data_IF_064568525947
#
_entry.id   IF_064568525947
#
_cell.length_a   1.000
_cell.length_b   1.000
_cell.length_c   1.000
_cell.angle_alpha   90.00
_cell.angle_beta   90.00
_cell.angle_gamma   90.00
#
_symmetry.space_group_name_H-M   'P 1'
#
loop_
_entity.id
_entity.type
_entity.pdbx_description
1 polymer ?
#
# COMPACT_ATOMS: atom_id res chain seq x y z
N UNK A 1 38.14 -8.44 34.84
CA UNK A 1 37.09 -7.41 34.15
C UNK A 1 37.34 -8.50 32.27
N UNK A 2 35.95 -9.20 32.02
CA UNK A 2 35.86 -9.49 31.30
C UNK A 2 34.98 -8.46 30.24
N UNK A 3 35.92 -7.66 29.51
CA UNK A 3 35.48 -7.16 28.00
C UNK A 3 34.23 -8.35 27.33
N UNK A 4 32.93 -7.47 27.67
CA UNK A 4 32.44 -8.16 26.44
C UNK A 4 32.85 -7.69 25.27
N UNK A 5 32.74 -8.45 24.62
CA UNK A 5 33.00 -8.72 22.85
C UNK A 5 31.94 -8.08 22.29
N UNK A 6 31.81 -7.15 21.20
CA UNK A 6 30.35 -6.57 20.64
C UNK A 6 29.84 -8.14 20.23
N UNK A 7 28.60 -8.34 20.88
CA UNK A 7 28.23 -9.28 20.02
C UNK A 7 28.05 -8.65 18.15
N UNK A 8 28.60 -8.86 17.67
CA UNK A 8 28.58 -8.69 15.78
C UNK A 8 27.01 -9.21 15.59
N UNK A 9 26.08 -8.36 15.20
CA UNK A 9 24.59 -9.28 14.58
C UNK A 9 25.07 -9.84 13.62
N UNK A 10 24.51 -11.41 13.99
CA UNK A 10 24.59 -12.19 13.14
C UNK A 10 23.95 -12.02 11.41
N UNK A 11 24.46 -11.82 10.53
CA UNK A 11 23.97 -11.67 9.34
C UNK A 11 22.94 -12.57 8.61
N UNK A 12 21.72 -11.99 8.35
CA UNK A 12 20.71 -13.10 7.84
C UNK A 12 21.28 -14.56 6.75
N UNK A 13 20.64 -15.48 7.04
CA UNK A 13 21.16 -17.07 6.20
C UNK A 13 20.29 -16.79 4.98
N UNK A 14 20.71 -16.15 4.02
CA UNK A 14 20.58 -16.11 2.84
C UNK A 14 20.43 -17.36 1.95
N UNK A 15 21.11 -18.23 2.54
CA UNK A 15 20.89 -19.63 2.11
C UNK A 15 19.53 -20.44 2.40
N UNK A 16 18.98 -20.12 3.15
CA UNK A 16 17.52 -20.69 3.75
C UNK A 16 16.94 -20.68 2.30
N UNK A 17 16.65 -22.15 2.53
CA UNK A 17 15.31 -22.76 1.38
C UNK A 17 13.79 -21.84 0.67
N UNK A 18 13.66 -20.85 2.03
CA UNK A 18 12.57 -20.60 1.84
C UNK A 18 12.95 -19.01 0.86
N UNK A 19 14.61 -18.73 1.09
CA UNK A 19 14.78 -17.22 0.45
C UNK A 19 15.52 -17.29 -1.16
N UNK A 20 15.51 -18.92 -1.44
CA UNK A 20 16.41 -19.14 -2.55
C UNK A 20 15.79 -18.72 -3.68
N UNK A 21 14.67 -18.32 -3.92
CA UNK A 21 13.28 -17.90 -5.33
C UNK A 21 13.74 -16.07 -4.96
N UNK A 22 14.55 -15.39 -4.10
CA UNK A 22 14.14 -13.80 -4.29
C UNK A 22 15.43 -13.39 -5.02
N UNK A 23 16.01 -12.74 -5.82
CA UNK A 23 16.71 -11.72 -5.62
C UNK A 23 16.90 -10.65 -4.90
N UNK A 24 18.02 -10.74 -3.93
CA UNK A 24 18.01 -9.84 -2.83
C UNK A 24 18.89 -8.66 -2.93
N UNK A 25 19.00 -7.69 -2.99
CA UNK A 25 20.63 -6.60 -2.82
C UNK A 25 20.34 -6.20 -1.58
N UNK A 26 22.16 -6.31 -1.17
CA UNK A 26 22.07 -5.69 0.02
C UNK A 26 22.26 -3.95 0.13
N UNK A 27 21.04 -3.29 0.99
CA UNK A 27 21.33 -1.79 0.76
C UNK A 27 21.51 -1.15 2.24
N UNK A 28 21.73 -1.83 3.53
CA UNK A 28 22.41 -2.22 4.44
C UNK A 28 22.64 0.00 4.90
N UNK A 29 21.99 0.51 5.52
CA UNK A 29 22.03 1.93 6.30
C UNK A 29 21.96 1.83 7.58
N UNK A 30 21.59 3.09 7.82
CA UNK A 30 21.65 3.23 9.53
C UNK A 30 21.20 2.22 10.21
N UNK A 31 20.58 1.27 9.69
CA UNK A 31 19.87 -0.16 10.63
C UNK A 31 21.13 -0.85 11.10
N UNK A 32 22.48 -1.06 10.57
CA UNK A 32 23.37 -1.65 10.70
C UNK A 32 23.41 -1.53 12.41
N UNK A 33 23.49 -0.04 12.90
CA UNK A 33 24.11 0.04 13.92
C UNK A 33 22.99 -0.75 15.19
N UNK A 34 22.17 -0.70 14.59
CA UNK A 34 20.91 -1.81 15.33
C UNK A 34 20.82 -3.08 15.39
N UNK A 35 21.65 -3.99 14.31
CA UNK A 35 21.60 -5.01 14.35
C UNK A 35 20.43 -5.06 13.42
N UNK A 36 19.82 -4.67 12.69
CA UNK A 36 18.61 -5.44 11.54
C UNK A 36 19.53 -4.96 10.30
N UNK A 37 19.49 -5.67 9.65
CA UNK A 37 19.32 -5.71 7.57
C UNK A 37 18.74 -5.46 6.87
N UNK A 38 19.04 -4.97 5.96
CA UNK A 38 18.09 -4.05 4.83
C UNK A 38 18.22 -4.83 3.30
N UNK A 39 17.63 -5.33 2.74
CA UNK A 39 18.12 -5.67 1.43
C UNK A 39 16.45 -5.30 0.11
N UNK A 40 16.78 -4.58 -0.50
CA UNK A 40 16.13 -4.74 -2.34
C UNK A 40 15.74 -5.47 -2.42
N UNK A 41 14.28 -5.86 -2.45
CA UNK A 41 13.58 -7.17 -3.10
C UNK A 41 13.52 -7.12 -4.28
N UNK A 42 14.28 -7.09 -5.30
CA UNK A 42 14.49 -7.20 -6.83
C UNK A 42 12.87 -8.05 -7.56
N UNK A 43 12.93 -8.89 -6.83
CA UNK A 43 11.98 -10.10 -7.33
C UNK A 43 10.94 -9.41 -7.41
N UNK A 44 10.18 -8.55 -5.96
CA UNK A 44 8.58 -8.39 -6.25
C UNK A 44 9.15 -6.70 -7.01
N UNK A 45 10.06 -6.11 -6.99
CA UNK A 45 9.97 -4.90 -7.29
C UNK A 45 10.21 -5.22 -9.19
N UNK A 46 10.89 -6.25 -9.81
CA UNK A 46 10.77 -6.93 -11.41
C UNK A 46 9.68 -7.24 -11.48
N UNK A 47 8.77 -7.89 -10.72
CA UNK A 47 7.26 -8.33 -10.75
C UNK A 47 6.45 -7.30 -11.51
N UNK A 48 6.70 -6.11 -10.86
CA UNK A 48 6.16 -4.97 -11.70
C UNK A 48 6.30 -4.32 -12.22
N UNK A 49 7.77 -4.22 -12.34
CA UNK A 49 8.60 -3.37 -12.91
C UNK A 49 8.43 -3.81 -14.55
N UNK A 50 8.89 -4.84 -14.57
CA UNK A 50 8.81 -5.93 -16.17
C UNK A 50 7.64 -5.26 -16.77
N UNK A 51 5.97 -4.76 -16.46
CA UNK A 51 5.49 -4.84 -17.00
C UNK A 51 5.30 -3.60 -18.38
N UNK A 52 5.88 -3.84 -19.30
CA UNK A 52 6.30 -2.48 -20.43
C UNK A 52 5.19 -2.60 -21.15
N UNK A 53 3.52 -3.02 -21.10
CA UNK A 53 2.57 -3.15 -21.63
C UNK A 53 1.29 -3.16 -20.51
N UNK A 54 0.27 -2.47 -20.82
CA UNK A 54 -1.04 -2.48 -19.74
C UNK A 54 -0.96 -2.02 -18.88
N UNK A 55 -1.01 -2.05 -17.63
CA UNK A 55 -0.49 -1.75 -16.46
C UNK A 55 0.72 -1.46 -16.68
N UNK A 56 1.52 -0.07 -16.14
CA UNK A 56 2.95 -0.20 -16.52
C UNK A 56 3.58 0.95 -15.23
N UNK A 57 2.72 1.13 -13.82
CA UNK A 57 3.04 1.26 -13.06
C UNK A 57 1.91 1.91 -11.81
N UNK A 58 2.14 2.06 -10.86
CA UNK A 58 1.06 2.62 -9.53
C UNK A 58 1.41 3.06 -8.73
N UNK A 59 0.71 3.69 -7.83
CA UNK A 59 1.14 4.33 -6.24
C UNK A 59 0.51 3.20 -5.39
N UNK A 60 0.44 3.52 -4.10
CA UNK A 60 -0.51 2.64 -3.14
C UNK A 60 -0.12 1.41 -2.55
N UNK A 61 -0.22 0.65 -3.84
CA UNK A 61 0.19 -0.97 -3.68
C UNK A 61 0.27 -1.68 -2.24
N UNK A 62 -1.16 -1.43 -1.96
CA UNK A 62 -2.09 -2.17 -0.91
C UNK A 62 -1.91 -3.79 -1.35
N UNK A 63 -1.58 -4.77 -0.70
CA UNK A 63 -2.03 -5.80 -0.23
C UNK A 63 -3.10 -6.37 0.15
N UNK A 64 -4.28 -7.35 0.14
CA UNK A 64 -4.77 -7.95 0.59
C UNK A 64 -4.93 -9.26 0.40
N UNK A 65 -4.61 -10.85 1.37
CA UNK A 65 -4.61 -11.61 1.25
C UNK A 65 -5.95 -12.65 0.84
N UNK A 66 -6.64 -13.33 0.07
CA UNK A 66 -7.55 -13.82 -0.11
C UNK A 66 -7.76 -15.51 0.08
N UNK A 67 -8.74 -15.73 0.33
CA UNK A 67 -9.07 -17.18 1.37
C UNK A 67 -8.06 -18.47 0.02
N UNK A 68 -8.37 -18.05 -0.90
CA UNK A 68 -7.91 -19.20 -2.15
C UNK A 68 -6.37 -19.14 -2.14
N UNK A 69 -5.81 -18.38 -1.59
CA UNK A 69 -4.37 -18.32 -1.47
C UNK A 69 -4.01 -17.27 -2.47
N UNK A 70 -4.70 -16.52 -3.25
CA UNK A 70 -4.13 -15.62 -4.31
C UNK A 70 -3.78 -14.35 -3.61
N UNK A 71 -3.55 -13.31 -3.86
CA UNK A 71 -3.34 -11.85 -3.60
C UNK A 71 -3.95 -10.58 -4.14
N UNK A 72 -4.79 -9.82 -3.64
CA UNK A 72 -5.31 -8.51 -4.28
C UNK A 72 -4.31 -7.54 -4.08
N UNK A 73 -3.55 -7.54 -5.23
CA UNK A 73 -2.85 -5.79 -5.20
C UNK A 73 -3.56 -4.74 -5.75
N UNK A 74 -4.33 -3.81 -4.80
CA UNK A 74 -4.89 -2.07 -5.53
C UNK A 74 -3.59 -1.24 -5.47
N UNK A 75 -3.68 -0.22 -6.43
CA UNK A 75 -3.13 1.01 -6.65
C UNK A 75 -3.70 2.17 -6.90
N UNK A 76 -3.67 2.97 -6.41
CA UNK A 76 -4.21 4.29 -6.48
C UNK A 76 -4.11 4.86 -7.97
N UNK A 77 -3.07 6.09 -8.10
CA UNK A 77 -2.91 6.67 -9.82
C UNK A 77 -1.78 5.77 -10.52
N UNK A 78 -2.59 5.21 -11.38
CA UNK A 78 -1.84 3.92 -12.37
C UNK A 78 -1.39 4.33 -13.71
N UNK A 79 -0.87 3.97 -14.34
CA UNK A 79 -0.17 3.98 -15.98
C UNK A 79 -0.49 3.11 -16.41
N UNK A 80 -1.41 3.20 -17.92
CA UNK A 80 -1.75 2.37 -18.36
C UNK A 80 -1.36 2.92 -20.33
N UNK A 81 -0.33 1.71 -20.74
CA UNK A 81 0.29 2.19 -22.37
C UNK A 81 1.64 1.41 -21.85
N UNK A 82 2.39 1.99 -22.57
CA UNK A 82 3.52 1.42 -22.59
C UNK A 82 4.79 2.43 -22.25
N UNK A 83 6.14 1.58 -22.02
CA UNK A 83 7.26 1.43 -21.73
C UNK A 83 8.03 1.51 -22.74
N UNK A 84 8.79 2.45 -23.14
CA UNK A 84 9.95 2.98 -24.51
C UNK A 84 10.91 1.74 -23.49
N UNK A 85 12.38 1.71 -24.50
CA UNK A 85 13.00 0.83 -24.30
C UNK A 85 14.23 1.81 -23.43
N UNK A 86 13.96 3.21 -23.20
CA UNK A 86 14.75 3.73 -22.54
C UNK A 86 14.00 4.29 -21.27
N UNK A 87 13.05 3.23 -21.03
CA UNK A 87 12.10 3.30 -19.80
C UNK A 87 11.91 4.66 -19.17
N UNK A 88 11.13 5.33 -20.23
CA UNK A 88 10.35 6.05 -19.78
C UNK A 88 8.96 5.72 -20.27
N UNK A 89 8.09 6.32 -19.97
CA UNK A 89 6.66 6.52 -20.13
C UNK A 89 6.34 7.29 -21.73
N UNK A 90 6.11 6.41 -22.93
CA UNK A 90 5.91 6.83 -24.24
C UNK A 90 4.43 7.31 -24.27
N UNK A 91 4.26 8.63 -25.10
CA UNK A 91 2.66 8.55 -25.21
C UNK A 91 2.09 7.59 -25.94
N UNK A 92 0.82 7.47 -26.07
CA UNK A 92 -0.37 8.23 -25.03
C UNK A 92 -0.58 6.99 -23.79
N UNK A 93 0.42 7.18 -22.50
CA UNK A 93 -0.24 6.83 -21.22
C UNK A 93 -1.27 7.29 -20.80
N UNK A 94 -2.36 6.24 -20.12
CA UNK A 94 -3.64 7.10 -19.57
C UNK A 94 -3.07 6.84 -18.23
N UNK A 95 -3.55 7.62 -17.16
CA UNK A 95 -3.67 7.48 -15.77
C UNK A 95 -4.65 7.46 -15.36
N UNK A 96 -5.31 5.81 -15.09
CA UNK A 96 -6.56 5.45 -14.45
C UNK A 96 -5.99 5.98 -12.90
N UNK A 97 -7.21 6.10 -11.97
CA UNK A 97 -7.41 6.78 -10.66
C UNK A 97 -7.05 5.46 -9.88
N UNK A 98 -7.35 4.37 -9.95
CA UNK A 98 -7.13 3.31 -9.29
C UNK A 98 -6.55 2.20 -10.43
N UNK A 99 -6.52 1.38 -9.78
CA UNK A 99 -5.88 -0.34 -10.50
C UNK A 99 -6.04 -1.70 -9.20
N UNK A 100 -7.01 -2.55 -9.57
CA UNK A 100 -6.63 -3.90 -8.78
C UNK A 100 -5.95 -5.01 -9.79
N UNK A 101 -5.44 -5.86 -9.31
CA UNK A 101 -4.75 -6.57 -9.57
C UNK A 101 -4.59 -7.99 -8.55
N UNK A 102 -4.94 -9.35 -9.54
CA UNK A 102 -4.83 -10.77 -8.69
C UNK A 102 -3.49 -11.50 -8.76
N UNK A 103 -3.26 -11.33 -7.77
CA UNK A 103 -1.50 -12.33 -8.20
C UNK A 103 -2.05 -14.18 -7.93
N UNK A 104 -1.70 -15.00 -8.61
CA UNK A 104 -2.04 -16.03 -8.18
C UNK A 104 -1.44 -17.44 -7.82
N UNK A 105 -1.39 -17.58 -6.59
CA UNK A 105 -0.46 -18.26 -5.52
C UNK A 105 0.74 -17.46 -5.01
N UNK A 106 1.75 -18.47 -4.40
CA UNK A 106 3.08 -17.56 -3.75
C UNK A 106 3.80 -17.27 -4.67
N UNK A 107 4.00 -17.86 -5.93
CA UNK A 107 4.80 -18.42 -6.57
C UNK A 107 4.88 -17.95 -7.98
N UNK A 108 3.80 -17.48 -9.03
CA UNK A 108 3.13 -16.87 -9.93
C UNK A 108 3.73 -15.98 -10.20
N UNK A 109 5.45 -15.37 -10.18
CA UNK A 109 6.15 -14.38 -10.40
C UNK A 109 5.87 -13.63 -12.05
N UNK A 110 4.66 -14.01 -12.75
CA UNK A 110 4.58 -13.46 -13.90
C UNK A 110 2.90 -13.83 -14.04
N UNK A 111 1.96 -14.00 -13.21
CA UNK A 111 0.32 -14.58 -13.20
C UNK A 111 -0.07 -13.18 -13.17
N UNK A 112 0.07 -11.52 -13.32
CA UNK A 112 -1.05 -11.21 -12.48
C UNK A 112 -2.60 -11.50 -13.94
N UNK A 113 -4.03 -11.13 -12.98
CA UNK A 113 -5.06 -10.72 -13.61
C UNK A 113 -5.48 -9.33 -13.49
N UNK A 114 -5.17 -8.64 -14.44
CA UNK A 114 -5.96 -7.08 -14.00
C UNK A 114 -7.29 -7.10 -13.95
N UNK A 115 -7.26 -6.44 -12.98
CA UNK A 115 -9.32 -5.98 -12.76
C UNK A 115 -9.69 -4.82 -13.61
N UNK A 116 -8.73 -4.05 -14.02
CA UNK A 116 -9.09 -3.08 -14.97
C UNK A 116 -9.61 -3.37 -16.41
N UNK A 117 -10.90 -2.80 -17.06
CA UNK A 117 -11.50 -2.99 -18.13
C UNK A 117 -10.52 -2.26 -19.26
N UNK A 118 -9.86 -3.18 -20.12
CA UNK A 118 -9.31 -2.43 -21.17
C UNK A 118 -10.58 -1.91 -22.25
N UNK A 119 -10.04 -0.80 -22.74
CA UNK A 119 -10.85 0.31 -23.63
C UNK A 119 -10.52 -0.80 -25.14
N UNK A 120 -9.40 -1.20 -25.44
CA UNK A 120 -9.48 -2.20 -26.71
C UNK A 120 -8.07 -3.22 -26.46
N UNK A 121 -8.12 -4.22 -27.05
CA UNK A 121 -7.00 -5.36 -27.01
C UNK A 121 -6.68 -5.20 -28.83
N UNK A 122 -7.60 -4.57 -29.82
CA UNK A 122 -6.78 -4.74 -30.82
C UNK A 122 -5.34 -4.20 -30.98
N UNK A 123 -4.61 -4.39 -31.62
CA UNK A 123 -3.36 -3.86 -32.04
C UNK A 123 -3.15 -2.75 -32.56
N UNK A 124 -4.25 -2.72 -34.06
CA UNK A 124 -4.43 -1.91 -34.64
C UNK A 124 -5.12 -0.43 -34.19
N UNK A 125 -5.85 -0.29 -33.08
CA UNK A 125 -5.86 0.65 -32.44
C UNK A 125 -4.83 0.85 -31.80
N UNK A 126 -3.82 2.25 -32.35
CA UNK A 126 -2.58 1.95 -31.40
C UNK A 126 -2.83 3.16 -30.55
N UNK A 127 -3.63 4.21 -30.75
CA UNK A 127 -4.86 5.60 -29.82
C UNK A 127 -5.36 4.81 -28.39
N UNK A 128 -5.45 3.90 -28.49
CA UNK A 128 -6.83 2.73 -27.44
C UNK A 128 -5.95 1.53 -26.76
N UNK A 129 -5.13 1.26 -27.91
CA UNK A 129 -4.40 -0.20 -26.85
C UNK A 129 -3.98 0.20 -25.79
N UNK A 130 -4.18 -1.02 -24.84
CA UNK A 130 -3.50 -1.17 -23.33
C UNK A 130 -3.90 0.48 -22.98
N UNK A 131 -5.11 1.26 -22.98
CA UNK A 131 -5.65 1.89 -22.64
C UNK A 131 -6.28 0.70 -21.43
N UNK A 132 -6.74 1.49 -19.99
CA UNK A 132 -8.26 0.67 -19.38
C UNK A 132 -8.71 2.20 -18.31
N UNK A 133 -9.91 2.11 -18.19
CA UNK A 133 -10.79 2.50 -17.60
C UNK A 133 -9.99 2.16 -15.62
N UNK A 134 -10.63 3.31 -15.66
CA UNK A 134 -10.27 3.02 -13.80
C UNK A 134 -11.43 2.26 -13.20
N UNK A 135 -10.57 1.26 -12.42
CA UNK A 135 -11.54 -0.27 -11.64
C UNK A 135 -12.67 0.18 -11.31
N UNK A 136 -12.48 1.39 -10.15
CA UNK A 136 -13.40 1.44 -9.25
C UNK A 136 -13.62 2.89 -9.62
N UNK A 137 -14.59 3.07 -10.44
CA UNK A 137 -15.12 4.90 -10.44
C UNK A 137 -15.85 5.68 -9.56
N UNK A 138 -15.91 6.37 -9.31
CA UNK A 138 -16.44 7.25 -8.38
C UNK A 138 -18.20 7.64 -9.39
N UNK A 139 -19.32 7.18 -8.17
CA UNK A 139 -20.39 7.60 -8.92
C UNK A 139 -20.89 9.01 -9.09
N UNK A 140 -19.81 9.85 -8.73
CA UNK A 140 -19.91 11.64 -8.72
C UNK A 140 -19.27 12.44 -9.80
N UNK A 141 -18.31 11.15 -10.55
CA UNK A 141 -17.23 11.34 -11.98
C UNK A 141 -18.25 12.12 -12.56
N UNK A 142 -17.76 13.63 -13.45
CA UNK A 142 -18.12 13.93 -14.77
C UNK A 142 -18.04 13.60 -15.95
N UNK A 143 -17.30 12.20 -16.03
CA UNK A 143 -17.01 12.08 -17.90
C UNK A 143 -18.15 11.40 -18.03
N UNK A 144 -18.67 11.88 -19.41
CA UNK A 144 -19.31 11.23 -20.24
C UNK A 144 -18.52 9.63 -20.15
N UNK A 145 -19.95 8.57 -20.68
CA UNK A 145 -19.96 7.55 -20.79
C UNK A 145 -18.64 7.59 -22.42
N UNK A 146 -18.77 7.95 -22.68
CA UNK A 146 -18.15 8.17 -24.51
C UNK A 146 -16.37 8.39 -23.87
N UNK A 147 -16.34 9.43 -22.63
CA UNK A 147 -15.04 10.08 -22.25
C UNK A 147 -14.39 8.50 -21.62
N UNK A 148 -14.78 8.04 -21.58
CA UNK A 148 -14.38 6.80 -20.09
C UNK A 148 -14.49 5.63 -21.06
N UNK A 149 -15.21 5.28 -22.06
CA UNK A 149 -15.33 4.61 -23.10
C UNK A 149 -13.55 4.99 -23.68
N UNK A 150 -13.12 5.68 -24.26
CA UNK A 150 -12.03 5.98 -24.85
C UNK A 150 -10.73 6.20 -23.79
N UNK A 151 -10.61 5.91 -22.35
CA UNK A 151 -10.08 5.95 -21.34
C UNK A 151 -9.54 7.05 -20.96
N UNK A 152 -10.98 7.94 -20.46
CA UNK A 152 -10.87 9.22 -19.81
C UNK A 152 -10.35 9.03 -18.64
N UNK A 153 -10.24 9.45 -17.31
CA UNK A 153 -10.47 9.62 -16.02
C UNK A 153 -10.42 10.69 -15.41
N UNK A 154 -11.57 10.36 -14.39
CA UNK A 154 -12.47 11.53 -13.51
C UNK A 154 -11.07 12.00 -12.82
N UNK A 155 -11.50 13.60 -12.71
CA UNK A 155 -9.98 14.43 -11.91
C UNK A 155 -11.31 15.29 -11.13
N UNK A 156 -12.56 15.02 -11.21
CA UNK A 156 -13.60 15.61 -9.99
C UNK A 156 -13.90 15.21 -9.06
N UNK A 157 -13.66 13.58 -9.26
CA UNK A 157 -13.55 12.84 -7.94
C UNK A 157 -13.67 11.71 -7.98
N UNK A 158 -12.60 10.68 -7.41
CA UNK A 158 -12.02 9.13 -7.61
C UNK A 158 -11.87 8.72 -6.15
N UNK A 159 -11.61 7.27 -6.63
CA UNK A 159 -11.46 6.75 -5.15
C UNK A 159 -10.14 6.42 -5.19
N UNK A 160 -9.45 6.13 -4.34
CA UNK A 160 -8.28 5.78 -3.86
C UNK A 160 -8.27 4.90 -2.86
N UNK A 161 -7.48 3.32 -2.89
CA UNK A 161 -7.76 2.34 -2.41
C UNK A 161 -7.05 2.73 -0.73
N UNK A 162 -8.02 2.26 0.37
CA UNK A 162 -7.69 2.27 1.42
C UNK A 162 -7.04 0.49 1.53
N UNK A 163 -7.82 -0.68 2.30
CA UNK A 163 -7.56 -2.02 2.74
C UNK A 163 -8.44 -2.83 2.85
N UNK A 164 -8.37 -4.19 2.90
CA UNK A 164 -9.41 -5.24 2.10
C UNK A 164 -9.38 -6.07 3.41
N UNK A 165 -10.66 -6.63 3.75
CA UNK A 165 -10.88 -7.75 4.36
C UNK A 165 -12.27 -9.01 3.63
N UNK A 166 -11.74 -10.11 4.07
CA UNK A 166 -13.16 -11.19 3.70
C UNK A 166 -13.80 -11.75 4.52
N UNK A 167 -14.97 -11.68 4.36
CA UNK A 167 -15.76 -11.84 5.33
C UNK A 167 -16.88 -13.17 5.07
N UNK A 168 -17.39 -13.81 5.27
CA UNK A 168 -19.19 -14.77 5.09
C UNK A 168 -20.01 -14.09 4.99
N UNK A 169 -20.80 -13.97 3.94
CA UNK A 169 -22.14 -13.38 3.73
C UNK A 169 -22.64 -14.16 2.87
N UNK A 170 -23.85 -14.61 3.46
CA UNK A 170 -24.91 -15.81 3.17
C UNK A 170 -24.25 -16.73 2.50
N UNK A 171 -23.36 -17.35 3.16
CA UNK A 171 -22.01 -18.30 3.34
C UNK A 171 -21.40 -18.29 1.90
N UNK A 172 -21.03 -17.37 1.13
CA UNK A 172 -19.97 -16.88 0.73
C UNK A 172 -19.19 -15.91 0.73
N UNK A 173 -17.97 -16.16 0.28
CA UNK A 173 -16.67 -15.11 0.57
C UNK A 173 -17.18 -13.91 -0.03
N UNK A 174 -16.80 -12.65 0.69
CA UNK A 174 -17.08 -11.56 0.25
C UNK A 174 -16.10 -10.56 0.24
N UNK A 175 -15.16 -9.88 -0.34
CA UNK A 175 -14.26 -8.62 0.17
C UNK A 175 -14.52 -7.60 0.35
N UNK A 176 -14.49 -7.12 1.43
CA UNK A 176 -15.15 -5.81 1.66
C UNK A 176 -13.74 -4.70 1.75
N UNK A 177 -14.10 -3.80 0.85
CA UNK A 177 -12.50 -2.98 0.78
C UNK A 177 -12.92 -1.10 0.75
N UNK A 178 -12.01 -0.94 1.61
CA UNK A 178 -12.27 0.30 1.83
C UNK A 178 -11.91 1.14 0.82
N UNK A 179 -12.30 2.51 0.40
CA UNK A 179 -12.01 3.22 -0.53
C UNK A 179 -12.04 4.60 0.05
N UNK A 180 -10.88 5.41 -0.36
CA UNK A 180 -11.15 6.98 0.37
C UNK A 180 -11.68 7.86 -0.87
N UNK A 181 -12.53 8.45 -1.41
CA UNK A 181 -12.58 9.93 -2.17
C UNK A 181 -12.20 11.01 -2.00
N UNK A 182 -10.92 11.62 -2.85
CA UNK A 182 -10.91 13.06 -3.02
C UNK A 182 -11.90 13.47 -4.10
N UNK A 183 -11.91 14.90 -3.79
CA UNK A 183 -12.22 15.50 -5.10
C UNK A 183 -11.16 16.14 -6.10
N UNK A 184 -11.32 17.18 -6.61
CA UNK A 184 -10.69 17.67 -7.91
C UNK A 184 -9.12 18.72 -7.45
N UNK A 185 -9.33 19.08 -5.83
CA UNK A 185 -8.69 19.18 -4.84
C UNK A 185 -7.86 18.72 -4.27
N UNK A 186 -7.92 17.32 -4.18
CA UNK A 186 -7.46 16.62 -3.29
C UNK A 186 -7.67 16.15 -1.89
N UNK A 187 -8.75 16.89 -1.79
CA UNK A 187 -9.63 16.91 -0.58
C UNK A 187 -10.22 15.75 -0.44
N UNK A 188 -9.57 14.85 0.53
CA UNK A 188 -10.82 14.11 0.77
C UNK A 188 -12.18 14.44 1.61
N UNK A 189 -13.20 13.32 0.95
CA UNK A 189 -14.86 14.01 1.25
C UNK A 189 -15.61 12.90 1.67
N UNK A 190 -14.97 11.57 1.34
CA UNK A 190 -16.31 10.62 1.13
C UNK A 190 -14.96 9.23 2.05
N UNK A 191 -15.50 8.07 2.51
CA UNK A 191 -15.42 6.79 2.87
C UNK A 191 -16.43 5.98 1.65
N UNK A 192 -15.79 5.10 1.56
CA UNK A 192 -17.08 3.83 0.71
C UNK A 192 -16.05 2.68 0.67
N UNK A 193 -17.52 1.73 1.25
CA UNK A 193 -17.11 -0.02 1.46
C UNK A 193 -17.41 -0.45 0.19
N UNK A 194 -16.94 -0.66 -0.35
CA UNK A 194 -17.68 -1.75 -1.87
C UNK A 194 -16.78 -3.49 -1.05
N UNK A 195 -18.50 -4.24 -1.91
CA UNK A 195 -18.22 -5.64 -1.34
C UNK A 195 -18.26 -5.91 -2.94
N UNK A 196 -16.95 -7.00 -2.85
CA UNK A 196 -16.78 -7.74 -4.46
C UNK A 196 -16.65 -9.30 -3.91
N UNK A 197 -16.98 -9.91 -5.12
CA UNK A 197 -17.22 -11.67 -5.12
C UNK A 197 -16.27 -12.10 -5.30
N UNK A 198 -15.99 -13.38 -4.18
CA UNK A 198 -15.12 -14.34 -4.81
C UNK A 198 -15.51 -15.51 -5.19
N UNK A 199 -16.90 -15.68 -6.06
CA UNK A 199 -17.64 -16.43 -6.85
C UNK A 199 -16.51 -16.76 -8.22
N UNK A 200 -16.29 -18.12 -8.35
CA UNK A 200 -15.12 -18.71 -9.37
C UNK A 200 -13.54 -18.47 -9.54
N UNK A 201 -12.87 -18.80 -10.31
CA UNK A 201 -11.55 -18.81 -10.46
C UNK A 201 -11.01 -17.09 -10.70
N UNK A 202 -10.22 -16.28 -10.36
CA UNK A 202 -9.43 -15.40 -11.05
C UNK A 202 -9.31 -15.63 -12.78
N UNK A 203 -10.03 -14.28 -13.27
CA UNK A 203 -10.09 -14.00 -14.32
C UNK A 203 -11.82 -14.54 -14.84
N UNK A 204 -11.98 -15.37 -14.04
CA UNK A 204 -14.04 -15.39 -14.51
C UNK A 204 -14.72 -14.28 -14.25
N UNK A 205 -15.66 -14.02 -14.96
CA UNK A 205 -16.51 -12.97 -14.40
C UNK A 205 -17.19 -12.45 -13.52
N UNK A 206 -17.29 -13.60 -12.59
CA UNK A 206 -17.83 -13.62 -11.31
C UNK A 206 -16.70 -12.94 -10.08
N UNK A 207 -15.30 -13.40 -10.53
CA UNK A 207 -14.72 -13.04 -9.63
C UNK A 207 -14.17 -11.73 -9.60
N UNK A 208 -14.29 -10.80 -7.87
CA UNK A 208 -13.98 -9.81 -7.98
C UNK A 208 -14.70 -8.42 -8.86
N UNK A 209 -16.16 -9.56 -9.41
CA UNK A 209 -17.29 -8.73 -9.60
C UNK A 209 -17.58 -7.78 -8.37
N UNK A 210 -18.01 -6.32 -8.55
CA UNK A 210 -18.59 -5.22 -7.67
C UNK A 210 -20.11 -5.76 -7.59
N UNK A 211 -20.26 -5.86 -6.25
CA UNK A 211 -21.58 -6.80 -5.65
C UNK A 211 -22.63 -4.98 -5.46
N UNK A 212 -21.90 -4.38 -4.37
CA UNK A 212 -22.26 -2.89 -3.94
C UNK A 212 -21.42 -2.15 -3.16
N UNK A 213 -22.01 -1.03 -3.33
CA UNK A 213 -20.79 0.04 -2.84
C UNK A 213 -21.66 0.99 -1.69
N UNK A 214 -21.13 0.88 -0.74
CA UNK A 214 -22.16 1.57 0.62
C UNK A 214 -21.08 2.73 0.52
N UNK A 215 -21.75 3.86 -0.02
CA UNK A 215 -20.90 5.60 0.74
C UNK A 215 -21.64 6.05 1.59
N UNK A 216 -20.73 6.67 2.28
CA UNK A 216 -20.27 7.03 3.26
C UNK A 216 -20.61 6.44 4.40
N UNK A 217 -19.83 5.76 4.48
CA UNK A 217 -19.67 4.02 5.17
C UNK A 217 -18.71 3.88 6.14
N UNK A 218 -18.31 4.91 7.67
CA UNK A 218 -19.36 5.14 7.92
C UNK A 218 -19.05 6.81 7.50
N UNK A 219 -19.77 7.93 7.73
CA UNK A 219 -19.74 8.99 7.30
C UNK A 219 -18.71 10.06 7.97
N UNK A 220 -17.22 9.44 7.38
CA UNK A 220 -16.31 10.20 8.05
C UNK A 220 -15.19 10.59 6.87
N UNK A 221 -14.96 12.14 7.06
CA UNK A 221 -14.39 12.70 5.41
C UNK A 221 -13.15 12.69 5.72
N UNK A 222 -12.34 11.29 6.97
CA UNK A 222 -11.44 11.09 6.63
C UNK A 222 -10.84 9.91 6.76
N UNK A 223 -9.96 9.26 7.22
CA UNK A 223 -8.78 8.55 7.03
C UNK A 223 -9.07 7.14 8.32
N UNK A 224 -9.45 6.31 8.26
CA UNK A 224 -8.97 5.07 8.88
C UNK A 224 -9.23 3.67 8.16
N UNK A 225 -8.39 3.62 6.81
CA UNK A 225 -8.08 3.11 5.89
C UNK A 225 -7.42 2.04 5.43
N UNK A 226 -6.74 1.71 6.84
CA UNK A 226 -5.24 0.48 7.36
C UNK A 226 -6.08 -0.15 8.32
N UNK A 227 -6.73 -1.74 7.90
CA UNK A 227 -6.86 -2.78 8.47
C UNK A 227 -5.76 -3.62 9.57
N UNK A 228 -5.99 -4.32 10.39
CA UNK A 228 -5.62 -5.31 11.24
C UNK A 228 -6.66 -5.92 11.87
N UNK A 229 -6.75 -6.98 11.38
CA UNK A 229 -7.17 -8.15 12.06
C UNK A 229 -6.51 -9.01 12.92
N UNK A 230 -7.07 -8.87 14.10
CA UNK A 230 -7.13 -10.14 15.25
C UNK A 230 -7.71 -11.17 15.80
N UNK A 231 -7.10 -11.60 16.62
CA UNK A 231 -7.83 -13.30 17.01
C UNK A 231 -8.78 -12.71 17.91
N UNK A 232 -9.17 -11.70 18.71
CA UNK A 232 -9.97 -10.95 19.45
C UNK A 232 -11.37 -10.89 19.34
N UNK A 233 -11.48 -11.33 17.45
CA UNK A 233 -12.98 -11.07 16.95
C UNK A 233 -13.39 -9.63 16.29
N UNK A 234 -11.96 -8.75 16.58
CA UNK A 234 -12.12 -7.23 16.11
C UNK A 234 -10.88 -7.22 14.68
N UNK A 235 -11.94 -6.38 13.94
CA UNK A 235 -10.66 -5.39 12.99
C UNK A 235 -10.51 -3.92 13.11
N UNK A 236 -9.25 -3.97 13.72
CA UNK A 236 -8.86 -2.32 14.06
C UNK A 236 -8.50 -1.94 12.82
N UNK A 237 -9.10 -0.30 12.76
CA UNK A 237 -8.78 0.31 11.77
C UNK A 237 -8.38 1.42 11.75
N UNK A 238 -7.05 1.49 11.20
CA UNK A 238 -6.12 2.87 11.72
C UNK A 238 -6.00 4.07 10.61
N UNK A 239 -6.05 4.94 11.04
CA UNK A 239 -6.02 6.71 10.37
C UNK A 239 -5.16 7.56 11.02
N UNK A 240 -4.95 8.46 10.04
CA UNK A 240 -4.28 9.79 10.56
C UNK A 240 -5.39 11.05 10.32
N UNK A 241 -5.44 11.64 11.12
CA UNK A 241 -6.26 12.77 11.15
C UNK A 241 -5.07 14.05 11.16
N UNK A 242 -4.92 15.36 9.63
CA UNK A 242 -4.29 15.91 9.77
C UNK A 242 -4.24 16.92 10.63
N UNK A 243 -3.12 17.55 11.00
CA UNK A 243 -3.04 18.70 11.97
C UNK A 243 -2.76 20.25 11.28
N UNK A 244 -3.30 20.32 10.31
CA UNK A 244 -3.49 21.54 9.58
C UNK A 244 -2.22 22.11 8.86
N UNK A 245 -1.09 20.69 8.51
CA UNK A 245 0.07 20.80 8.19
C UNK A 245 0.23 19.46 7.40
N UNK A 246 1.74 19.40 7.43
CA UNK A 246 2.43 17.71 6.79
C UNK A 246 2.35 16.86 7.59
N UNK A 247 1.53 16.83 8.89
CA UNK A 247 1.86 16.25 10.19
C UNK A 247 -0.06 15.90 10.49
N UNK A 248 0.05 14.40 10.84
CA UNK A 248 -0.87 13.76 10.97
C UNK A 248 -0.52 13.01 12.08
N UNK A 249 -2.27 12.97 13.29
CA UNK A 249 -2.26 11.82 14.27
C UNK A 249 -2.94 10.82 14.19
N UNK A 250 -2.43 9.56 14.76
CA UNK A 250 -2.52 8.30 14.76
C UNK A 250 -3.70 8.30 15.53
N UNK A 251 -4.76 7.34 14.94
CA UNK A 251 -6.27 6.98 15.56
C UNK A 251 -6.63 5.57 15.33
N UNK A 252 -7.44 5.07 16.19
CA UNK A 252 -7.46 3.86 15.70
C UNK A 252 -9.20 3.56 15.74
N UNK A 253 -10.13 3.10 15.13
CA UNK A 253 -11.28 2.44 15.05
C UNK A 253 -11.21 0.90 15.23
N UNK A 254 -12.54 0.25 15.44
CA UNK A 254 -12.68 -1.33 15.52
C UNK A 254 -13.72 -1.81 14.99
N UNK A 255 -14.16 -2.55 13.95
CA UNK A 255 -15.39 -3.15 13.81
C UNK A 255 -15.70 -4.73 14.08
N UNK A 256 -16.68 -5.29 15.05
CA UNK A 256 -16.85 -6.51 15.18
C UNK A 256 -16.84 -7.26 13.93
N UNK A 257 -16.52 -8.96 14.29
CA UNK A 257 -17.00 -10.20 13.61
C UNK A 257 -16.23 -9.71 12.00
N UNK A 258 -15.40 -8.83 12.19
CA UNK A 258 -14.31 -8.55 10.82
C UNK A 258 -15.16 -7.44 9.50
N UNK A 259 -16.58 -7.34 10.10
CA UNK A 259 -17.55 -6.87 8.94
C UNK A 259 -17.08 -5.12 8.87
N UNK A 260 -17.02 -4.72 7.95
CA UNK A 260 -16.72 -3.22 8.09
C UNK A 260 -17.57 -2.59 7.98
N UNK A 261 -19.22 -2.95 7.59
CA UNK A 261 -20.46 -2.76 7.92
C UNK A 261 -21.06 -2.69 8.50
N UNK A 262 -20.47 -3.42 9.88
CA UNK A 262 -20.71 -3.43 11.80
C UNK A 262 -20.49 -1.86 11.96
N UNK A 263 -21.11 -1.96 13.10
CA UNK A 263 -21.05 -0.18 13.23
C UNK A 263 -19.61 0.18 13.90
N UNK A 264 -18.81 1.20 13.89
CA UNK A 264 -17.51 1.42 14.21
C UNK A 264 -17.36 2.31 15.39
N UNK A 265 -16.90 1.54 16.33
CA UNK A 265 -16.04 2.19 17.61
C UNK A 265 -15.11 2.73 17.80
N UNK A 266 -14.85 3.81 17.83
CA UNK A 266 -13.95 4.90 17.82
C UNK A 266 -13.32 4.75 19.32
N UNK A 267 -12.15 4.55 19.60
CA UNK A 267 -11.41 4.81 21.00
C UNK A 267 -10.81 6.09 21.39
N UNK A 268 -11.48 6.58 22.10
CA UNK A 268 -11.34 8.07 22.93
C UNK A 268 -10.67 8.23 23.70
N UNK A 269 -10.17 9.33 23.81
CA UNK A 269 -9.87 10.20 25.42
C UNK A 269 -10.71 11.28 25.68
N UNK A 270 -11.60 10.85 26.87
CA UNK A 270 -11.93 11.97 27.88
C UNK A 270 -11.53 13.05 27.92
N UNK A 271 -12.27 14.45 28.73
CA UNK A 271 -11.66 15.66 28.62
C UNK A 271 -10.61 15.50 29.99
N UNK A 272 -11.07 14.47 30.67
CA UNK A 272 -9.95 13.62 32.07
C UNK A 272 -9.01 12.89 32.16
N UNK A 273 -8.60 12.71 30.94
CA UNK A 273 -8.05 11.60 30.41
C UNK A 273 -8.58 9.75 30.81
N UNK A 274 -9.30 10.03 30.17
CA UNK A 274 -9.83 8.31 30.66
C UNK A 274 -10.19 7.97 29.15
N UNK A 275 -10.15 6.89 28.51
CA UNK A 275 -10.23 5.54 27.38
C UNK A 275 -11.57 5.59 27.32
N UNK A 276 -12.40 5.23 26.28
CA UNK A 276 -13.06 4.66 26.17
C UNK A 276 -13.60 4.52 24.47
N UNK A 277 -14.34 3.41 24.24
CA UNK A 277 -14.76 3.19 23.01
C UNK A 277 -16.23 3.76 22.94
N UNK A 278 -16.20 4.19 21.55
CA UNK A 278 -17.53 4.90 21.53
C UNK A 278 -18.07 4.62 19.83
N UNK A 279 -19.47 4.42 19.49
CA UNK A 279 -20.08 4.34 18.25
C UNK A 279 -19.93 5.91 18.16
N UNK A 280 -19.89 6.94 18.46
CA UNK A 280 -20.51 8.28 18.32
C UNK A 280 -18.61 8.70 17.35
N UNK A 281 -18.82 8.99 15.81
CA UNK A 281 -17.97 9.88 15.37
C UNK A 281 -17.45 10.76 16.37
N UNK A 282 -16.00 11.15 16.63
CA UNK A 282 -15.31 11.59 17.36
C UNK A 282 -14.96 13.08 17.06
N UNK A 283 -15.22 14.25 17.33
CA UNK A 283 -15.15 15.53 17.34
C UNK A 283 -13.48 16.15 16.69
N UNK A 284 -13.39 17.24 16.45
CA UNK A 284 -11.51 17.42 16.24
C UNK A 284 -11.06 17.77 17.65
N UNK A 285 -11.59 18.30 18.09
CA UNK A 285 -11.33 17.89 19.56
C UNK A 285 -10.52 16.89 20.25
N UNK A 286 -11.73 15.70 20.18
CA UNK A 286 -11.59 14.29 20.88
C UNK A 286 -10.58 13.88 19.93
N UNK A 287 -10.62 13.85 18.69
CA UNK A 287 -9.15 13.78 17.81
C UNK A 287 -7.92 14.15 18.31
N UNK A 288 -7.92 15.05 18.52
CA UNK A 288 -6.53 15.80 19.28
C UNK A 288 -5.96 15.11 20.53
N UNK A 289 -7.12 14.67 21.67
CA UNK A 289 -6.57 14.00 22.67
C UNK A 289 -6.59 12.58 22.40
N UNK A 290 -7.53 12.32 21.54
CA UNK A 290 -7.39 10.50 21.32
C UNK A 290 -6.14 10.06 20.50
N UNK A 291 -4.74 10.70 20.46
CA UNK A 291 -3.86 9.82 19.34
C UNK A 291 -3.36 8.57 20.62
N UNK A 292 -3.19 7.67 19.68
CA UNK A 292 -2.58 6.59 19.93
C UNK A 292 -0.90 6.69 19.73
N UNK A 293 -0.35 7.52 18.95
CA UNK A 293 0.99 7.62 19.05
C UNK A 293 1.60 8.50 18.81
N UNK A 294 2.74 9.44 19.56
CA UNK A 294 3.02 10.54 20.17
C UNK A 294 3.60 10.99 18.28
N UNK A 295 3.64 10.48 17.55
CA UNK A 295 4.71 10.42 16.00
C UNK A 295 3.63 10.92 15.02
N UNK A 296 4.25 12.09 14.37
CA UNK A 296 3.27 12.82 13.08
C UNK A 296 3.92 11.89 11.50
N UNK A 297 2.73 10.74 11.75
CA UNK A 297 2.96 9.53 10.56
C UNK A 297 1.71 9.66 10.39
N UNK A 298 1.31 9.24 8.95
CA UNK A 298 0.59 9.26 7.96
C UNK A 298 1.41 7.57 7.13
N UNK A 299 0.59 6.81 6.29
CA UNK A 299 0.48 5.45 5.77
C UNK A 299 1.23 4.69 6.92
N UNK A 300 0.27 4.53 7.71
CA UNK A 300 -0.12 3.12 8.65
C UNK A 300 -0.40 2.08 7.98
N UNK A 301 0.64 0.93 8.78
CA UNK A 301 0.51 -0.39 8.24
C UNK A 301 0.81 -1.23 10.33
N UNK A 302 -0.21 -1.87 10.70
CA UNK A 302 -0.17 -2.57 11.70
C UNK A 302 -0.13 -4.08 11.59
N UNK A 303 0.78 -4.83 12.23
CA UNK A 303 1.10 -6.42 12.34
C UNK A 303 0.83 -6.84 13.84
N UNK A 304 0.98 -7.95 14.12
CA UNK A 304 0.71 -8.66 15.45
C UNK A 304 2.30 -9.52 15.23
N UNK A 305 2.76 -9.37 16.44
CA UNK A 305 4.47 -10.38 16.49
C UNK A 305 4.90 -10.93 17.64
N UNK A 306 5.42 -12.22 18.22
CA UNK A 306 5.63 -12.09 19.28
C UNK A 306 4.90 -11.74 20.65
N UNK A 307 3.20 -11.72 20.16
CA UNK A 307 2.70 -11.28 21.21
C UNK A 307 2.85 -9.73 21.57
N UNK A 308 2.69 -8.57 20.34
CA UNK A 308 3.07 -7.50 20.68
C UNK A 308 2.42 -6.95 19.41
N UNK A 309 2.27 -5.99 18.99
CA UNK A 309 1.83 -5.05 18.33
C UNK A 309 2.83 -4.51 17.94
N UNK A 310 3.22 -4.15 16.20
CA UNK A 310 3.81 -3.14 15.72
C UNK A 310 2.94 -2.31 14.49
N UNK A 311 3.65 -0.91 14.76
CA UNK A 311 2.92 0.02 13.42
C UNK A 311 4.34 0.34 12.65
N UNK A 312 4.07 0.42 11.31
CA UNK A 312 5.15 0.36 10.58
C UNK A 312 4.65 2.12 10.10
N UNK A 313 5.40 3.01 9.65
CA UNK A 313 4.78 4.33 9.03
C UNK A 313 5.73 5.02 8.84
N UNK A 314 5.72 6.05 7.74
CA UNK A 314 6.29 7.55 7.18
C UNK A 314 5.72 8.24 7.29
N UNK A 315 6.86 9.65 7.04
CA UNK A 315 6.64 11.17 7.07
C UNK A 315 5.77 11.15 5.78
N UNK A 316 4.46 11.84 5.07
CA UNK A 316 3.95 11.90 4.04
C UNK A 316 5.12 11.97 2.75
N UNK A 317 5.85 12.77 2.93
CA UNK A 317 7.33 13.08 2.04
C UNK A 317 8.16 13.26 2.87
N UNK A 318 9.16 12.19 2.98
CA UNK A 318 10.15 11.54 3.72
C UNK A 318 11.14 10.33 3.73
N UNK A 319 12.16 10.27 3.65
CA UNK A 319 12.94 8.53 3.49
C UNK A 319 13.05 8.14 4.53
N UNK A 320 12.69 7.94 6.01
CA UNK A 320 12.82 7.31 6.98
C UNK A 320 11.51 6.76 7.25
N UNK A 321 11.84 5.33 7.30
CA UNK A 321 10.67 4.35 7.14
C UNK A 321 10.71 3.95 9.06
N UNK A 322 9.66 4.08 9.68
CA UNK A 322 9.69 4.26 11.27
C UNK A 322 8.91 2.62 11.87
N UNK A 323 9.50 2.27 12.71
CA UNK A 323 8.69 1.15 13.58
C UNK A 323 8.53 1.48 15.27
N UNK A 324 7.43 1.68 15.50
CA UNK A 324 6.92 1.34 16.89
C UNK A 324 6.53 0.58 17.61
N UNK A 325 6.15 -0.05 18.83
CA UNK A 325 5.58 -0.93 19.45
C UNK A 325 4.58 -0.70 20.57
N UNK A 326 3.35 -1.53 20.62
CA UNK A 326 2.72 -1.90 21.63
C UNK A 326 2.19 -2.88 22.57
N UNK A 327 1.50 -2.99 23.44
CA UNK A 327 0.71 -4.29 24.10
C UNK A 327 -0.33 -4.75 23.75
N UNK A 328 -1.00 -3.63 22.97
CA UNK A 328 -2.33 -3.85 22.67
C UNK A 328 -2.47 -2.93 20.85
N UNK A 329 -3.50 -3.77 20.31
CA UNK A 329 -4.09 -2.94 18.78
C UNK A 329 -4.15 -1.87 18.58
N UNK A 330 -4.39 -1.01 20.02
CA UNK A 330 -5.08 0.28 19.73
C UNK A 330 -4.26 0.84 20.56
N UNK A 331 -2.81 0.74 20.87
CA UNK A 331 -1.80 1.46 21.44
C UNK A 331 -1.55 0.94 22.51
N UNK A 332 -1.07 2.24 23.70
CA UNK A 332 -0.26 3.45 22.80
C UNK A 332 1.07 2.85 21.97
N UNK A 333 1.39 3.14 20.76
CA UNK A 333 2.57 2.75 20.18
C UNK A 333 3.38 4.02 20.41
N UNK A 334 4.85 2.77 21.12
CA UNK A 334 5.68 3.75 21.63
C UNK A 334 7.20 3.52 21.04
N UNK A 335 8.39 3.98 21.58
CA UNK A 335 9.43 3.57 21.21
C UNK A 335 9.84 3.66 19.59
N UNK A 336 9.69 4.41 18.91
CA UNK A 336 9.66 4.63 17.58
C UNK A 336 11.27 4.74 16.93
N UNK A 337 11.40 3.57 16.39
CA UNK A 337 12.84 3.22 15.55
C UNK A 337 12.89 3.57 14.29
N UNK A 338 14.03 3.91 13.57
CA UNK A 338 14.04 3.95 12.28
C UNK A 338 14.23 2.79 11.70
N UNK A 339 13.57 2.22 10.62
CA UNK A 339 13.73 0.67 10.13
C UNK A 339 14.60 0.79 8.76
N UNK A 340 14.45 2.08 7.84
CA UNK A 340 15.13 2.17 6.82
C UNK A 340 15.11 3.72 6.20
N UNK A 341 16.42 4.07 5.57
CA UNK A 341 16.46 5.46 5.01
C UNK A 341 16.29 5.17 3.54
N UNK A 342 15.09 5.56 2.58
CA UNK A 342 14.92 5.40 1.55
C UNK A 342 15.99 6.53 0.71
N UNK A 343 16.93 5.71 -0.30
CA UNK A 343 17.93 6.92 -0.96
C UNK A 343 16.85 7.95 -1.77
N UNK A 344 17.10 9.36 -1.66
CA UNK A 344 16.09 9.82 -2.55
C UNK A 344 16.53 11.26 -3.19
N UNK A 345 17.51 11.22 -4.07
CA UNK A 345 18.16 11.93 -4.26
C UNK A 345 17.58 12.64 -5.71
N UNK A 346 16.52 11.90 -6.12
CA UNK A 346 15.95 12.40 -7.71
C UNK A 346 14.90 11.75 -7.69
N UNK A 347 14.10 11.38 -6.47
CA UNK A 347 12.47 11.28 -6.47
C UNK A 347 12.10 11.18 -4.44
N UNK A 348 11.00 11.59 -4.90
CA UNK A 348 10.29 11.88 -3.37
C UNK A 348 9.44 10.61 -2.82
N UNK A 349 9.89 9.84 -1.86
CA UNK A 349 9.26 8.47 -1.34
C UNK A 349 7.78 8.87 -0.97
N UNK A 350 7.25 8.11 -0.99
CA UNK A 350 5.88 8.31 -0.22
C UNK A 350 4.99 7.00 -0.19
N UNK A 351 4.53 7.15 0.58
CA UNK A 351 3.36 5.65 0.83
C UNK A 351 4.18 4.57 1.23
N UNK A 352 3.61 4.16 2.24
CA UNK A 352 4.78 3.15 2.64
C UNK A 352 3.67 1.56 3.04
N UNK A 353 3.55 0.18 2.73
CA UNK A 353 2.70 -0.29 3.32
C UNK A 353 3.76 -1.86 3.75
N UNK A 354 2.94 -2.77 4.72
CA UNK A 354 3.96 -3.72 5.19
C UNK A 354 2.84 -5.02 4.41
N UNK A 355 4.09 -5.99 3.91
CA UNK A 355 3.37 -7.14 3.39
C UNK A 355 3.27 -8.53 4.30
N UNK A 356 2.65 -8.78 5.18
CA UNK A 356 3.11 -9.90 6.56
C UNK A 356 3.11 -11.20 5.69
N UNK A 357 1.92 -10.98 5.09
CA UNK A 357 2.32 -12.80 4.06
C UNK A 357 3.38 -13.24 3.06
N UNK A 358 4.35 -12.00 3.00
CA UNK A 358 5.11 -11.80 1.71
C UNK A 358 6.21 -12.39 2.84
N UNK A 359 6.22 -12.65 4.08
CA UNK A 359 7.52 -12.81 5.43
C UNK A 359 7.78 -13.98 5.13
N UNK A 360 9.22 -14.53 5.05
CA UNK A 360 9.75 -16.18 4.90
C UNK A 360 10.52 -16.78 6.28
N UNK A 361 10.79 -15.78 6.66
CA UNK A 361 11.51 -16.52 8.12
C UNK A 361 11.69 -15.09 9.26
N UNK A 362 10.84 -14.22 8.96
CA UNK A 362 10.39 -13.17 10.27
C UNK A 362 11.10 -11.77 9.57
N UNK A 363 11.31 -11.39 8.64
CA UNK A 363 11.66 -10.38 8.39
C UNK A 363 10.41 -9.53 8.01
N UNK A 364 10.41 -8.41 8.17
CA UNK A 364 9.26 -7.37 7.77
C UNK A 364 9.28 -7.39 6.22
N UNK A 365 8.21 -7.20 5.50
CA UNK A 365 8.64 -7.02 3.71
C UNK A 365 8.10 -5.76 3.54
N UNK A 366 8.40 -4.29 3.56
CA UNK A 366 7.98 -3.14 3.18
C UNK A 366 8.18 -2.52 1.70
N UNK A 367 6.84 -1.99 1.22
CA UNK A 367 6.88 -1.44 -0.26
C UNK A 367 6.83 0.13 0.31
N UNK A 368 7.14 0.85 -0.28
CA UNK A 368 7.37 2.14 -0.89
C UNK A 368 6.88 3.13 -2.28
N UNK A 369 6.40 3.73 -2.57
CA UNK A 369 6.38 4.63 -3.58
C UNK A 369 7.90 5.94 -3.86
N UNK A 370 7.81 6.02 -4.86
CA UNK A 370 8.53 7.11 -5.13
C UNK A 370 8.36 8.28 -6.67
N UNK A 371 7.36 9.21 -6.52
CA UNK A 371 7.68 10.14 -7.99
C UNK A 371 9.17 10.66 -8.14
N UNK A 372 9.18 10.34 -9.55
CA UNK A 372 9.90 11.44 -9.99
C UNK A 372 10.47 12.75 -9.29
N UNK A 373 11.52 13.16 -9.02
CA UNK A 373 11.42 14.59 -9.30
C UNK A 373 13.05 15.53 -9.33
N UNK A 374 12.74 16.61 -9.44
CA UNK A 374 13.95 17.18 -9.73
C UNK A 374 15.43 16.04 -11.11
N UNK A 375 14.81 15.59 -11.71
CA UNK A 375 15.10 15.21 -12.73
C UNK A 375 15.92 15.92 -13.89
N UNK A 376 17.24 15.96 -13.86
CA UNK A 376 18.38 16.76 -14.37
C UNK A 376 18.37 16.59 -15.91
N UNK A 377 17.89 17.30 -16.87
CA UNK A 377 17.64 17.07 -18.35
C UNK A 377 18.94 18.19 -19.01
N UNK A 378 19.50 17.66 -20.01
CA UNK A 378 20.20 18.34 -20.96
C UNK A 378 19.68 18.54 -22.33
N UNK A 379 19.48 20.18 -22.52
CA UNK A 379 19.34 20.33 -24.05
C UNK A 379 20.35 20.99 -24.67
N UNK A 380 20.62 19.78 -25.77
CA UNK A 380 21.62 20.37 -27.07
C UNK A 380 21.42 21.52 -27.09
N UNK A 381 23.01 22.28 -26.91
CA UNK A 381 23.08 23.67 -27.82
C UNK A 381 23.92 23.35 -29.16
N UNK A 382 23.39 24.30 -30.17
CA UNK A 382 23.96 24.44 -31.67
C UNK A 382 25.60 24.23 -31.50
N UNK A 383 26.40 24.49 -30.27
CA UNK A 383 27.75 24.69 -30.26
C UNK A 383 28.08 23.40 -29.64
N UNK A 384 27.33 22.31 -30.07
CA UNK A 384 28.07 20.98 -29.67
C UNK A 384 27.86 20.44 -27.80
N UNK A 385 27.71 21.62 -27.04
CA UNK A 385 27.87 21.46 -25.45
C UNK A 385 26.07 21.16 -25.05
N UNK A 386 25.69 20.85 -23.97
CA UNK A 386 24.68 20.46 -23.25
C UNK A 386 24.12 21.89 -22.49
N UNK A 387 23.13 22.39 -22.07
CA UNK A 387 22.40 22.90 -20.85
C UNK A 387 22.01 22.04 -20.44
N UNK A 388 22.50 21.98 -18.93
CA UNK A 388 21.62 21.17 -17.74
C UNK A 388 20.58 22.27 -17.47
N UNK A 389 19.38 21.60 -17.00
CA UNK A 389 18.49 22.41 -16.57
C UNK A 389 17.39 21.42 -15.36
N UNK A 390 16.97 21.71 -14.74
CA UNK A 390 15.94 20.92 -13.44
C UNK A 390 14.76 21.67 -14.27
N UNK A 391 13.80 20.07 -14.88
CA UNK A 391 12.43 20.34 -15.30
C UNK A 391 11.36 20.35 -13.93
N UNK A 392 11.13 21.70 -13.16
CA UNK A 392 10.21 20.90 -12.24
C UNK A 392 8.61 20.71 -12.65
N UNK A 393 8.19 20.84 -13.94
CA UNK A 393 7.18 20.02 -14.37
C UNK A 393 6.51 18.77 -13.60
N UNK A 394 5.98 18.79 -13.12
CA UNK A 394 5.32 17.31 -12.33
C UNK A 394 4.95 15.92 -13.89
N UNK A 395 4.42 16.25 -14.56
CA UNK A 395 4.10 15.62 -15.31
C UNK A 395 5.14 15.54 -16.98
N UNK A 396 6.15 16.26 -16.62
CA UNK A 396 7.20 16.41 -17.57
C UNK A 396 8.52 14.88 -17.13
N UNK A 397 8.34 15.09 -16.06
CA UNK A 397 9.52 14.05 -15.09
C UNK A 397 8.93 12.63 -15.20
N UNK A 398 7.37 12.47 -15.33
CA UNK A 398 6.97 11.08 -15.91
C UNK A 398 7.52 10.47 -17.40
N UNK A 399 7.50 11.19 -17.53
CA UNK A 399 8.46 11.06 -18.94
C UNK A 399 9.32 11.00 -19.82
N UNK A 400 10.94 11.54 -18.77
CA UNK A 400 12.32 11.54 -18.62
C UNK A 400 12.43 10.11 -18.70
N UNK A 401 13.64 9.86 -19.42
CA UNK A 401 14.25 8.46 -19.16
C UNK A 401 14.43 8.19 -18.25
N UNK A 402 14.45 6.63 -18.01
CA UNK A 402 14.68 6.33 -16.05
C UNK A 402 13.56 6.32 -15.67
N UNK A 403 12.70 7.11 -15.71
CA UNK A 403 11.34 7.80 -14.81
C UNK A 403 10.17 6.36 -14.77
N UNK A 404 10.02 5.70 -14.95
CA UNK A 404 9.32 4.35 -14.92
C UNK A 404 9.81 3.46 -14.12
N UNK A 405 11.00 3.35 -13.63
CA UNK A 405 11.53 2.70 -12.85
C UNK A 405 11.35 3.60 -11.40
N UNK A 406 11.66 4.71 -11.67
CA UNK A 406 10.71 5.33 -10.32
C UNK A 406 9.65 5.53 -9.91
N UNK A 407 8.78 5.30 -10.89
CA UNK A 407 7.52 5.55 -10.39
C UNK A 407 6.93 4.36 -10.00
N UNK A 408 7.35 3.66 -9.82
CA UNK A 408 6.91 1.76 -9.57
C UNK A 408 7.14 2.04 -7.13
N UNK A 409 6.17 0.55 -7.10
CA UNK A 409 6.16 0.06 -5.60
C UNK A 409 8.19 -0.85 -5.77
N UNK A 410 8.43 -0.05 -5.10
CA UNK A 410 10.06 -0.60 -4.56
C UNK A 410 9.39 -1.16 -3.46
N UNK A 411 10.20 -2.34 -3.30
CA UNK A 411 10.46 -3.39 -2.03
C UNK A 411 12.02 -3.19 -1.47
N UNK A 412 11.58 -3.43 0.14
CA UNK A 412 12.65 -4.06 1.17
C UNK A 412 12.17 -5.09 1.93
N UNK A 413 13.11 -5.62 2.21
CA UNK A 413 13.07 -6.96 3.25
C UNK A 413 14.01 -6.33 4.55
N UNK A 414 13.70 -6.54 5.60
CA UNK A 414 14.09 -5.86 6.78
C UNK A 414 14.38 -7.26 7.52
N UNK A 415 15.46 -7.55 7.83
CA UNK A 415 15.95 -8.80 8.61
C UNK A 415 16.21 -8.60 9.93
N UNK A 416 16.36 -9.34 10.93
CA UNK A 416 16.33 -9.23 12.33
C UNK A 416 16.17 -7.94 12.85
N UNK A 417 15.36 -7.18 12.37
CA UNK A 417 14.44 -6.15 13.05
C UNK A 417 13.97 -6.14 14.47
N UNK A 418 13.61 -7.31 14.88
CA UNK A 418 13.08 -7.97 16.17
C UNK A 418 14.30 -7.46 17.46
N UNK A 419 15.68 -7.22 17.25
CA UNK A 419 16.68 -7.04 17.87
C UNK A 419 16.55 -5.46 18.36
N UNK A 420 15.62 -4.60 17.54
CA UNK A 420 15.67 -3.67 17.72
C UNK A 420 15.02 -3.25 19.22
N UNK A 421 13.82 -3.92 19.29
CA UNK A 421 12.98 -4.60 20.44
C UNK A 421 13.66 -5.56 21.66
N UNK A 422 14.30 -6.27 21.22
CA UNK A 422 15.04 -7.43 22.01
C UNK A 422 13.79 -8.22 22.50
N UNK A 423 13.41 -8.73 21.44
CA UNK A 423 12.39 -10.39 20.81
C UNK A 423 13.18 -10.57 20.04
N UNK A 424 13.00 -12.08 20.42
CA UNK A 424 13.22 -13.57 19.60
C UNK A 424 12.52 -13.53 18.14
N UNK A 425 13.01 -14.13 17.46
CA UNK A 425 12.07 -14.57 15.72
C UNK A 425 11.94 -15.58 16.48
N UNK A 426 10.86 -15.71 15.96
CA UNK A 426 9.75 -16.41 15.70
C UNK A 426 9.42 -17.05 14.84
N UNK A 427 9.81 -16.42 13.57
CA UNK A 427 9.50 -17.25 12.08
C UNK A 427 8.66 -16.07 11.58
N UNK A 428 7.90 -16.29 10.49
CA UNK A 428 6.94 -15.35 9.82
C UNK A 428 6.51 -14.99 10.54
N UNK A 429 6.10 -13.79 9.60
CA UNK A 429 4.63 -12.82 10.37
C UNK A 429 3.41 -13.72 9.52
N UNK A 430 2.69 -13.70 10.30
CA UNK A 430 1.37 -14.36 10.08
C UNK A 430 0.37 -13.11 9.96
N UNK A 431 -0.52 -12.77 8.92
CA UNK A 431 -2.10 -12.45 8.75
C UNK A 431 -2.97 -13.66 9.45
N UNK A 432 -3.63 -13.02 10.16
CA UNK A 432 -4.71 -14.17 10.79
C UNK A 432 -6.02 -14.06 9.65
N UNK A 433 -6.00 -15.10 8.62
CA UNK A 433 -6.97 -15.51 7.62
C UNK A 433 -8.38 -16.15 8.60
N UNK A 434 -9.37 -15.56 9.00
CA UNK A 434 -10.57 -15.33 9.58
C UNK A 434 -11.61 -16.56 8.76
N UNK A 435 -11.24 -16.46 7.41
CA UNK A 435 -12.59 -17.38 6.42
C UNK A 435 -11.55 -18.26 5.70
N UNK A 436 -11.70 -19.35 6.04
CA UNK A 436 -11.56 -20.41 5.49
C UNK A 436 -12.20 -21.43 4.88
N UNK A 437 -12.11 -21.21 3.13
CA UNK A 437 -12.51 -21.91 2.04
C UNK A 437 -12.34 -23.41 1.74
N UNK A 438 -12.43 -24.49 2.44
CA UNK A 438 -12.42 -25.92 2.53
C UNK A 438 -12.04 -25.91 0.74
N UNK A 439 -12.81 -25.86 0.03
CA UNK A 439 -13.43 -25.77 -1.45
C UNK A 439 -12.26 -24.94 -2.30
N UNK A 440 -12.23 -24.26 -2.11
CA UNK A 440 -11.04 -23.59 -2.79
C UNK A 440 -9.74 -23.85 -2.43
N UNK A 441 -9.23 -24.63 -1.51
CA UNK A 441 -7.70 -25.03 -1.24
C UNK A 441 -7.50 -26.24 -1.88
N UNK A 442 -8.19 -27.27 -2.61
CA UNK A 442 -8.47 -28.62 -2.58
C UNK A 442 -8.16 -28.90 -4.41
N UNK A 443 -7.88 -27.56 -4.97
CA UNK A 443 -7.09 -27.96 -6.44
C UNK A 443 -5.38 -27.25 -7.14
#
# INVERSE_FOLDING_TARGET
MLTAMPVHAQQPDLNDERLQNLELEYVGRDVEKSGAYVYRDLTYFYLFASHTTGWTAGDGCVSTTLPDGNALWCFGDSFFGFISEDRNRSHPNVLARNAGMIQTGEESWHDFIDLNEYITTDPRDRDRYYKAKTWLRHPDGNLTQQEVDNGGSDNNYCYWPGDGTVIMKNGKPVVQYIWGAVDNTMTPYERSIAEYSLEGKPGDPGYMKLIELHRHTPDLGTSHDRIFEDEDGYSYLYGSVGTGGLGAWVHVARVANHDLLSPWEFYVKDEQGNWSWTTKVPTTEEYQRSRISDDFNINISVFKYAGKYFMVNMLMTGSPIYISIADHPWGPFTQQKCLYRIPSEHAAAYITCVHPQLSKTGEIVVSYNMNPADLKRYTPKSDGTAEEHVDNGFWRNFNAPESADLYQSHFVRIFNWQKLYGIPNEGPIKEPNFVAIPELIKE
#
